data_IF_996220763594
#
_entry.id   IF_996220763594
#
_cell.length_a   1.000
_cell.length_b   1.000
_cell.length_c   1.000
_cell.angle_alpha   90.00
_cell.angle_beta   90.00
_cell.angle_gamma   90.00
#
_symmetry.space_group_name_H-M   'P 1'
#
loop_
_entity.id
_entity.type
_entity.pdbx_description
1 polymer ?
2 non-polymer ?
3 non-polymer ?
4 water ?
#
# COMPACT_ATOMS: atom_id res chain seq x y z
N UNK A 35 6.19 -13.04 32.30
CA UNK A 35 6.10 -13.26 30.87
C UNK A 35 6.75 -12.09 30.13
N UNK A 36 7.35 -12.36 28.96
CA UNK A 36 7.81 -11.26 28.11
C UNK A 36 6.61 -10.44 27.69
N UNK A 37 6.80 -9.15 27.45
CA UNK A 37 5.73 -8.31 26.94
C UNK A 37 5.44 -8.76 25.50
N UNK A 38 4.18 -9.09 25.24
CA UNK A 38 3.79 -9.48 23.88
C UNK A 38 3.45 -8.26 23.05
N UNK A 39 4.11 -8.16 21.91
CA UNK A 39 3.87 -7.14 20.91
C UNK A 39 3.15 -7.80 19.74
N UNK A 40 1.94 -7.33 19.42
CA UNK A 40 1.18 -7.90 18.30
C UNK A 40 1.32 -7.02 17.05
N UNK A 41 1.55 -7.67 15.92
CA UNK A 41 1.69 -7.01 14.61
C UNK A 41 0.69 -7.72 13.69
N UNK A 42 -0.36 -7.03 13.28
CA UNK A 42 -1.32 -7.63 12.37
C UNK A 42 -1.24 -6.98 11.00
N UNK A 43 -1.57 -7.75 9.97
CA UNK A 43 -1.68 -7.22 8.62
C UNK A 43 -2.60 -8.10 7.78
N UNK A 44 -2.83 -7.65 6.54
CA UNK A 44 -3.84 -8.26 5.68
C UNK A 44 -3.28 -9.07 4.53
N UNK A 45 -1.96 -9.12 4.36
CA UNK A 45 -1.37 -9.81 3.22
C UNK A 45 -0.89 -11.22 3.55
N UNK A 46 -0.54 -11.95 2.49
CA UNK A 46 0.07 -13.27 2.65
C UNK A 46 1.46 -13.14 3.29
N UNK A 47 1.93 -14.23 3.86
CA UNK A 47 3.24 -14.24 4.51
C UNK A 47 4.37 -13.97 3.53
N UNK A 48 4.29 -14.53 2.33
CA UNK A 48 5.43 -14.54 1.41
C UNK A 48 5.35 -13.33 0.46
N UNK A 49 5.48 -12.16 1.08
CA UNK A 49 5.30 -10.84 0.46
C UNK A 49 6.22 -9.86 1.16
N UNK A 50 6.42 -8.64 0.61
CA UNK A 50 7.29 -7.70 1.33
C UNK A 50 6.80 -7.38 2.75
N UNK A 51 5.51 -7.10 2.95
CA UNK A 51 5.04 -6.79 4.30
C UNK A 51 5.06 -8.03 5.19
N UNK A 52 4.68 -9.18 4.64
CA UNK A 52 4.73 -10.40 5.44
C UNK A 52 6.13 -10.70 5.96
N UNK A 53 7.12 -10.50 5.10
CA UNK A 53 8.51 -10.75 5.46
C UNK A 53 9.06 -9.67 6.38
N UNK A 54 8.68 -8.41 6.17
CA UNK A 54 9.07 -7.33 7.09
C UNK A 54 8.59 -7.66 8.50
N UNK A 55 7.35 -8.11 8.64
CA UNK A 55 6.80 -8.36 9.97
C UNK A 55 7.56 -9.52 10.64
N UNK A 56 7.84 -10.59 9.89
CA UNK A 56 8.58 -11.72 10.45
C UNK A 56 10.02 -11.35 10.78
N UNK A 57 10.65 -10.52 9.96
CA UNK A 57 12.01 -10.08 10.27
C UNK A 57 12.02 -9.27 11.57
N UNK A 58 11.02 -8.42 11.75
CA UNK A 58 10.90 -7.63 12.98
C UNK A 58 10.77 -8.57 14.19
N UNK A 59 9.92 -9.59 14.08
CA UNK A 59 9.82 -10.62 15.11
C UNK A 59 11.17 -11.25 15.42
N UNK A 60 11.88 -11.66 14.37
CA UNK A 60 13.16 -12.34 14.55
C UNK A 60 14.16 -11.45 15.27
N UNK A 61 14.24 -10.19 14.84
CA UNK A 61 15.23 -9.28 15.42
C UNK A 61 14.89 -8.94 16.86
N UNK A 62 13.62 -8.71 17.16
CA UNK A 62 13.26 -8.39 18.54
C UNK A 62 13.58 -9.56 19.45
N UNK A 63 13.23 -10.76 19.01
CA UNK A 63 13.39 -11.90 19.89
C UNK A 63 14.87 -12.27 20.05
N UNK A 64 15.70 -11.97 19.04
CA UNK A 64 17.14 -12.13 19.16
C UNK A 64 17.78 -11.14 20.12
N UNK A 65 17.34 -9.88 20.05
CA UNK A 65 18.02 -8.79 20.75
C UNK A 65 17.47 -8.51 22.13
N UNK A 66 16.23 -8.93 22.39
CA UNK A 66 15.56 -8.72 23.68
C UNK A 66 14.95 -10.01 24.20
N UNK A 67 15.73 -11.10 24.21
CA UNK A 67 15.15 -12.39 24.60
C UNK A 67 14.59 -12.39 26.01
N UNK A 68 13.36 -12.89 26.14
CA UNK A 68 12.71 -12.96 27.42
C UNK A 68 12.07 -11.65 27.88
N UNK A 69 12.32 -10.57 27.14
CA UNK A 69 11.79 -9.27 27.52
C UNK A 69 10.59 -8.88 26.65
N UNK A 70 10.69 -9.14 25.35
CA UNK A 70 9.63 -8.86 24.41
C UNK A 70 9.52 -10.02 23.43
N UNK A 71 8.31 -10.28 22.97
CA UNK A 71 8.09 -11.23 21.89
C UNK A 71 7.12 -10.57 20.92
N UNK A 72 7.24 -10.89 19.63
CA UNK A 72 6.35 -10.33 18.62
C UNK A 72 5.49 -11.45 18.03
N UNK A 73 4.16 -11.29 18.12
CA UNK A 73 3.23 -12.20 17.48
C UNK A 73 2.74 -11.56 16.19
N UNK A 74 2.87 -12.28 15.09
CA UNK A 74 2.51 -11.77 13.78
C UNK A 74 1.25 -12.48 13.28
N UNK A 75 0.29 -11.69 12.79
CA UNK A 75 -1.01 -12.20 12.36
C UNK A 75 -1.26 -11.76 10.93
N UNK A 76 -0.91 -12.60 9.94
CA UNK A 76 -1.08 -12.23 8.53
C UNK A 76 -2.52 -12.46 8.05
N UNK A 77 -2.81 -12.09 6.82
CA UNK A 77 -4.04 -12.51 6.14
C UNK A 77 -5.33 -12.11 6.86
N UNK A 78 -5.30 -10.99 7.57
CA UNK A 78 -6.48 -10.48 8.28
C UNK A 78 -6.96 -11.46 9.36
N UNK A 79 -6.07 -12.33 9.83
CA UNK A 79 -6.49 -13.37 10.79
C UNK A 79 -6.84 -12.77 12.15
N UNK A 80 -6.26 -11.63 12.50
CA UNK A 80 -6.60 -10.95 13.75
C UNK A 80 -7.45 -9.70 13.48
N UNK A 81 -6.89 -8.74 12.76
CA UNK A 81 -7.61 -7.54 12.34
C UNK A 81 -7.47 -7.37 10.84
N UNK A 82 -8.49 -6.80 10.22
CA UNK A 82 -8.51 -6.57 8.79
C UNK A 82 -8.52 -5.09 8.46
N UNK A 83 -8.76 -4.78 7.19
CA UNK A 83 -8.68 -3.39 6.71
C UNK A 83 -9.57 -2.47 7.53
N UNK A 84 -10.80 -2.87 7.78
CA UNK A 84 -11.75 -1.93 8.31
C UNK A 84 -11.57 -1.65 9.79
N UNK A 85 -10.99 -2.58 10.56
CA UNK A 85 -10.89 -2.42 12.02
C UNK A 85 -9.48 -2.26 12.59
N UNK A 86 -8.44 -2.36 11.77
CA UNK A 86 -7.10 -2.41 12.31
C UNK A 86 -6.66 -1.11 12.99
N UNK A 87 -7.03 0.05 12.45
CA UNK A 87 -6.58 1.30 13.07
C UNK A 87 -7.33 1.55 14.38
N UNK A 88 -8.63 1.23 14.43
CA UNK A 88 -9.35 1.30 15.69
C UNK A 88 -8.70 0.36 16.73
N UNK A 89 -8.35 -0.85 16.31
CA UNK A 89 -7.68 -1.79 17.21
C UNK A 89 -6.34 -1.25 17.72
N UNK A 90 -5.57 -0.64 16.83
CA UNK A 90 -4.30 -0.02 17.20
C UNK A 90 -4.50 1.00 18.32
N UNK A 91 -5.47 1.89 18.14
CA UNK A 91 -5.69 2.96 19.11
C UNK A 91 -6.23 2.46 20.44
N UNK A 92 -6.92 1.32 20.41
CA UNK A 92 -7.33 0.64 21.64
C UNK A 92 -6.20 -0.14 22.32
N UNK A 93 -5.05 -0.23 21.66
CA UNK A 93 -3.94 -1.08 22.10
C UNK A 93 -4.29 -2.57 22.10
N UNK A 94 -5.19 -2.96 21.21
CA UNK A 94 -5.44 -4.39 20.94
C UNK A 94 -4.42 -4.96 19.96
N UNK A 95 -3.66 -4.07 19.30
CA UNK A 95 -2.54 -4.45 18.45
C UNK A 95 -1.53 -3.31 18.60
N UNK A 96 -0.25 -3.59 18.45
CA UNK A 96 0.80 -2.61 18.71
C UNK A 96 1.44 -2.05 17.44
N UNK A 97 1.48 -2.84 16.36
CA UNK A 97 1.98 -2.38 15.07
C UNK A 97 1.06 -2.85 13.96
N UNK A 98 0.77 -1.94 13.04
CA UNK A 98 0.11 -2.25 11.78
C UNK A 98 0.84 -1.48 10.68
N UNK A 99 0.59 -1.85 9.42
CA UNK A 99 1.25 -1.20 8.29
C UNK A 99 0.27 -1.09 7.11
N UNK A 100 -0.76 -0.23 7.27
CA UNK A 100 -1.75 -0.08 6.20
C UNK A 100 -1.17 0.61 4.99
N UNK A 101 -1.77 0.32 3.85
CA UNK A 101 -1.59 1.14 2.68
C UNK A 101 -1.78 2.61 3.03
N UNK A 102 -0.97 3.46 2.40
CA UNK A 102 -1.08 4.91 2.54
C UNK A 102 -2.47 5.42 2.15
N UNK A 103 -3.23 4.62 1.37
CA UNK A 103 -4.57 4.95 0.93
C UNK A 103 -5.63 4.87 2.03
N UNK A 104 -5.27 4.30 3.18
CA UNK A 104 -6.28 3.86 4.15
C UNK A 104 -6.34 4.72 5.41
N UNK A 105 -5.86 5.95 5.33
CA UNK A 105 -5.73 6.82 6.49
C UNK A 105 -6.68 8.02 6.52
N UNK A 106 -7.66 8.07 5.61
CA UNK A 106 -8.50 9.26 5.47
C UNK A 106 -9.32 9.64 6.70
N UNK A 107 -9.59 8.67 7.57
CA UNK A 107 -10.32 9.01 8.79
C UNK A 107 -9.47 9.81 9.76
N UNK A 108 -8.15 9.79 9.56
CA UNK A 108 -7.21 10.42 10.51
C UNK A 108 -6.46 11.62 9.94
N UNK A 109 -6.26 11.64 8.63
CA UNK A 109 -5.68 12.81 7.94
C UNK A 109 -6.09 12.77 6.48
N UNK A 110 -6.13 13.94 5.83
CA UNK A 110 -6.33 14.00 4.39
C UNK A 110 -5.00 14.20 3.66
N UNK A 111 -3.92 14.36 4.40
CA UNK A 111 -2.65 14.71 3.78
C UNK A 111 -2.02 13.57 2.99
N UNK A 112 -2.27 12.32 3.40
CA UNK A 112 -1.67 11.16 2.73
C UNK A 112 -2.32 10.85 1.39
N UNK A 113 -3.45 11.52 1.10
CA UNK A 113 -4.13 11.36 -0.18
C UNK A 113 -3.22 11.60 -1.36
N UNK A 114 -2.19 12.43 -1.19
CA UNK A 114 -1.23 12.69 -2.25
C UNK A 114 -0.70 11.40 -2.86
N UNK A 115 -0.46 10.38 -2.03
CA UNK A 115 0.12 9.14 -2.50
C UNK A 115 -0.78 8.37 -3.47
N UNK A 116 -2.08 8.63 -3.44
CA UNK A 116 -3.05 7.92 -4.28
C UNK A 116 -3.22 8.54 -5.66
N UNK A 117 -2.67 9.74 -5.89
CA UNK A 117 -2.96 10.43 -7.14
C UNK A 117 -2.44 9.63 -8.35
N UNK A 118 -3.29 9.45 -9.37
CA UNK A 118 -2.88 8.58 -10.47
C UNK A 118 -1.77 9.18 -11.33
N UNK A 119 -0.76 8.37 -11.61
CA UNK A 119 0.39 8.74 -12.42
C UNK A 119 1.23 9.90 -11.82
N UNK A 120 1.12 10.11 -10.52
CA UNK A 120 1.94 11.13 -9.87
C UNK A 120 3.42 10.76 -9.90
N UNK A 121 3.72 9.52 -9.51
CA UNK A 121 5.09 9.02 -9.48
C UNK A 121 5.36 8.12 -10.66
N UNK A 122 6.48 8.35 -11.33
CA UNK A 122 6.82 7.53 -12.50
C UNK A 122 7.12 6.09 -12.10
N UNK A 123 7.79 5.95 -10.96
CA UNK A 123 8.30 4.66 -10.54
C UNK A 123 8.66 4.71 -9.06
N UNK A 124 9.15 3.60 -8.54
CA UNK A 124 9.41 3.47 -7.10
C UNK A 124 10.59 4.31 -6.64
N UNK A 125 11.52 4.61 -7.53
CA UNK A 125 12.61 5.52 -7.19
C UNK A 125 12.06 6.91 -6.85
N UNK A 126 11.08 7.38 -7.62
CA UNK A 126 10.48 8.68 -7.36
C UNK A 126 9.68 8.66 -6.06
N UNK A 127 8.95 7.58 -5.84
CA UNK A 127 8.22 7.42 -4.59
C UNK A 127 9.15 7.55 -3.39
N UNK A 128 10.25 6.81 -3.46
CA UNK A 128 11.21 6.80 -2.37
C UNK A 128 11.83 8.20 -2.14
N UNK A 129 12.17 8.88 -3.23
CA UNK A 129 12.72 10.22 -3.17
C UNK A 129 11.78 11.18 -2.46
N UNK A 130 10.49 11.08 -2.76
CA UNK A 130 9.47 11.90 -2.13
C UNK A 130 9.33 11.55 -0.65
N UNK A 131 9.26 10.25 -0.34
CA UNK A 131 9.14 9.80 1.04
C UNK A 131 10.28 10.25 1.93
N UNK A 132 11.51 10.25 1.39
CA UNK A 132 12.70 10.59 2.16
C UNK A 132 12.97 12.09 2.21
N UNK A 133 12.30 12.86 1.36
CA UNK A 133 12.39 14.31 1.39
C UNK A 133 11.59 14.91 2.52
N UNK A 134 11.63 16.23 2.62
CA UNK A 134 11.06 16.92 3.75
C UNK A 134 9.54 16.74 3.83
N UNK A 135 8.86 16.84 2.69
CA UNK A 135 7.42 16.68 2.70
C UNK A 135 7.02 15.26 3.11
N UNK A 136 7.74 14.27 2.60
CA UNK A 136 7.48 12.88 2.94
C UNK A 136 7.75 12.59 4.40
N UNK A 137 8.83 13.15 4.92
CA UNK A 137 9.17 12.88 6.31
C UNK A 137 8.14 13.52 7.23
N UNK A 138 7.70 14.73 6.89
CA UNK A 138 6.69 15.41 7.69
C UNK A 138 5.39 14.60 7.74
N UNK A 139 5.06 13.92 6.64
CA UNK A 139 3.83 13.14 6.58
C UNK A 139 3.81 11.99 7.60
N UNK A 140 4.98 11.54 8.04
CA UNK A 140 5.02 10.49 9.07
C UNK A 140 4.40 10.95 10.38
N UNK A 141 4.37 12.28 10.59
CA UNK A 141 3.82 12.84 11.82
C UNK A 141 2.43 13.45 11.62
N UNK A 142 1.81 13.18 10.48
CA UNK A 142 0.56 13.83 10.12
C UNK A 142 -0.64 13.42 10.98
N UNK A 143 -0.50 12.33 11.75
CA UNK A 143 -1.59 11.82 12.57
C UNK A 143 -1.23 11.78 14.06
N UNK A 144 -0.12 12.39 14.40
CA UNK A 144 0.39 12.37 15.78
C UNK A 144 -0.67 12.77 16.80
N UNK A 145 -1.37 13.86 16.51
CA UNK A 145 -2.36 14.41 17.45
C UNK A 145 -3.64 13.56 17.52
N UNK A 146 -3.74 12.56 16.64
CA UNK A 146 -4.82 11.58 16.68
C UNK A 146 -4.37 10.31 17.39
N UNK A 147 -3.12 10.30 17.86
CA UNK A 147 -2.60 9.16 18.59
C UNK A 147 -1.86 8.14 17.76
N UNK A 148 -1.62 8.43 16.48
CA UNK A 148 -0.92 7.50 15.59
C UNK A 148 0.48 8.01 15.29
N UNK A 149 1.47 7.17 15.57
CA UNK A 149 2.88 7.50 15.39
C UNK A 149 3.39 6.82 14.12
N UNK A 150 3.87 7.62 13.19
CA UNK A 150 4.45 7.09 11.96
C UNK A 150 5.91 6.75 12.13
N UNK A 151 6.24 5.49 11.89
CA UNK A 151 7.59 4.99 12.16
C UNK A 151 8.44 4.81 10.91
N UNK A 152 7.83 4.64 9.75
CA UNK A 152 8.57 4.51 8.51
C UNK A 152 7.65 4.17 7.37
N UNK A 153 8.19 4.23 6.16
CA UNK A 153 7.53 3.82 4.93
C UNK A 153 8.05 2.44 4.53
N UNK A 154 7.15 1.58 4.07
CA UNK A 154 7.52 0.28 3.56
C UNK A 154 6.94 0.15 2.15
N UNK A 155 7.77 -0.25 1.20
CA UNK A 155 7.31 -0.37 -0.17
C UNK A 155 6.53 -1.64 -0.46
N UNK A 156 5.62 -1.55 -1.43
CA UNK A 156 5.14 -2.72 -2.15
C UNK A 156 5.51 -2.58 -3.62
N UNK A 157 4.83 -1.69 -4.35
CA UNK A 157 5.14 -1.53 -5.76
C UNK A 157 4.15 -0.65 -6.46
N UNK A 158 4.32 -0.52 -7.77
CA UNK A 158 3.35 0.18 -8.58
C UNK A 158 2.15 -0.72 -8.85
N UNK A 159 0.97 -0.14 -8.98
CA UNK A 159 -0.25 -0.88 -9.27
C UNK A 159 -0.45 -1.10 -10.77
N UNK A 160 -1.00 -2.28 -11.07
CA UNK A 160 -1.45 -2.68 -12.40
C UNK A 160 -2.96 -2.88 -12.35
N UNK A 161 -3.65 -2.63 -13.46
CA UNK A 161 -5.07 -2.97 -13.55
C UNK A 161 -5.23 -4.45 -13.91
N UNK A 162 -6.26 -5.08 -13.35
CA UNK A 162 -6.75 -6.35 -13.89
C UNK A 162 -8.22 -6.22 -14.20
N UNK A 163 -8.67 -7.00 -15.19
CA UNK A 163 -10.08 -7.12 -15.53
C UNK A 163 -10.23 -8.33 -16.42
N UNK A 164 -11.39 -8.48 -17.05
CA UNK A 164 -11.60 -9.57 -18.01
C UNK A 164 -11.59 -9.08 -19.45
N UNK A 165 -10.89 -7.97 -19.64
CA UNK A 165 -10.70 -7.35 -20.95
C UNK A 165 -9.43 -6.50 -20.87
N UNK A 166 -8.73 -6.29 -22.00
CA UNK A 166 -7.58 -5.38 -21.98
C UNK A 166 -8.00 -3.96 -21.65
N UNK A 167 -7.15 -3.24 -20.95
CA UNK A 167 -7.43 -1.85 -20.60
C UNK A 167 -6.43 -0.90 -21.28
N UNK A 168 -6.39 -1.03 -22.60
CA UNK A 168 -5.46 -0.30 -23.44
C UNK A 168 -5.68 1.20 -23.40
N UNK A 169 -6.94 1.60 -23.33
CA UNK A 169 -7.30 3.00 -23.31
C UNK A 169 -8.35 3.23 -22.25
N UNK A 170 -8.45 4.47 -21.76
CA UNK A 170 -9.44 4.78 -20.74
C UNK A 170 -10.85 4.34 -21.11
N UNK A 171 -11.22 4.43 -22.38
CA UNK A 171 -12.56 4.06 -22.82
C UNK A 171 -12.88 2.60 -22.48
N UNK A 172 -11.85 1.77 -22.40
CA UNK A 172 -12.04 0.33 -22.14
C UNK A 172 -12.56 0.07 -20.72
N UNK A 173 -12.40 1.02 -19.80
CA UNK A 173 -12.84 0.84 -18.42
C UNK A 173 -14.30 1.30 -18.19
N UNK A 174 -14.91 1.95 -19.17
CA UNK A 174 -16.23 2.54 -18.94
C UNK A 174 -17.24 1.47 -18.54
N UNK A 175 -17.97 1.74 -17.47
CA UNK A 175 -19.04 0.87 -17.02
C UNK A 175 -18.60 -0.36 -16.23
N UNK A 176 -17.30 -0.55 -16.04
CA UNK A 176 -16.82 -1.71 -15.30
C UNK A 176 -16.74 -1.40 -13.81
N UNK A 177 -17.04 -2.40 -12.99
CA UNK A 177 -16.97 -2.27 -11.55
C UNK A 177 -15.56 -2.66 -11.08
N UNK A 178 -14.88 -1.75 -10.38
CA UNK A 178 -13.57 -2.02 -9.82
C UNK A 178 -13.62 -1.91 -8.30
N UNK A 179 -13.12 -2.91 -7.61
CA UNK A 179 -12.85 -2.75 -6.18
C UNK A 179 -11.72 -1.73 -6.02
N UNK A 180 -11.84 -0.91 -4.98
CA UNK A 180 -10.75 -0.05 -4.53
C UNK A 180 -10.56 -0.22 -3.02
N UNK A 181 -9.33 0.03 -2.58
CA UNK A 181 -9.07 0.33 -1.18
C UNK A 181 -9.97 1.50 -0.77
N UNK A 182 -10.19 1.65 0.53
CA UNK A 182 -11.15 2.64 1.00
C UNK A 182 -10.58 4.07 0.97
N UNK A 183 -10.56 4.63 -0.23
CA UNK A 183 -9.97 5.93 -0.53
C UNK A 183 -10.86 6.70 -1.48
N UNK A 184 -11.20 7.93 -1.11
CA UNK A 184 -11.93 8.81 -2.01
C UNK A 184 -11.13 9.14 -3.28
N UNK A 185 -9.80 9.21 -3.18
CA UNK A 185 -9.00 9.50 -4.36
C UNK A 185 -9.10 8.33 -5.35
N UNK A 186 -9.01 7.10 -4.83
CA UNK A 186 -9.07 5.94 -5.73
C UNK A 186 -10.47 5.79 -6.34
N UNK A 187 -11.51 6.12 -5.60
CA UNK A 187 -12.85 6.14 -6.19
C UNK A 187 -12.89 7.16 -7.33
N UNK A 188 -12.34 8.34 -7.09
CA UNK A 188 -12.33 9.39 -8.10
C UNK A 188 -11.54 8.99 -9.34
N UNK A 189 -10.45 8.24 -9.16
CA UNK A 189 -9.66 7.73 -10.26
C UNK A 189 -10.56 6.93 -11.21
N UNK A 190 -11.36 6.02 -10.67
CA UNK A 190 -12.25 5.23 -11.52
C UNK A 190 -13.45 6.04 -12.03
N UNK A 191 -13.99 6.95 -11.22
CA UNK A 191 -15.04 7.86 -11.72
C UNK A 191 -14.56 8.61 -12.97
N UNK A 192 -13.28 8.97 -13.01
CA UNK A 192 -12.73 9.82 -14.08
C UNK A 192 -12.82 9.16 -15.45
N UNK A 193 -12.92 7.83 -15.47
CA UNK A 193 -13.05 7.08 -16.72
C UNK A 193 -14.41 6.38 -16.83
N UNK A 194 -15.36 6.80 -16.02
CA UNK A 194 -16.71 6.26 -16.11
C UNK A 194 -16.83 4.83 -15.61
N UNK A 195 -15.83 4.38 -14.85
CA UNK A 195 -15.94 3.09 -14.16
C UNK A 195 -16.67 3.28 -12.83
N UNK A 196 -17.02 2.17 -12.19
CA UNK A 196 -17.81 2.20 -10.97
C UNK A 196 -16.96 1.65 -9.81
N UNK A 197 -16.45 2.53 -8.94
CA UNK A 197 -15.61 2.07 -7.84
C UNK A 197 -16.44 1.54 -6.68
N UNK A 198 -15.97 0.48 -6.05
CA UNK A 198 -16.60 0.05 -4.82
C UNK A 198 -15.55 -0.30 -3.80
N UNK A 199 -15.67 0.35 -2.66
CA UNK A 199 -14.70 0.22 -1.57
C UNK A 199 -14.95 -1.08 -0.81
N UNK A 200 -13.95 -1.94 -0.74
CA UNK A 200 -14.07 -3.21 -0.03
C UNK A 200 -12.75 -3.58 0.62
N UNK A 201 -12.80 -4.31 1.75
CA UNK A 201 -11.56 -4.76 2.40
C UNK A 201 -10.80 -5.77 1.54
N UNK A 202 -9.48 -5.79 1.72
CA UNK A 202 -8.60 -6.61 0.92
C UNK A 202 -8.98 -8.09 1.01
N UNK A 203 -9.41 -8.55 2.18
CA UNK A 203 -9.71 -9.96 2.36
C UNK A 203 -10.82 -10.48 1.44
N UNK A 204 -11.65 -9.58 0.91
CA UNK A 204 -12.78 -9.99 0.06
C UNK A 204 -12.46 -10.02 -1.42
N UNK A 205 -11.32 -9.49 -1.83
CA UNK A 205 -11.11 -9.20 -3.24
C UNK A 205 -11.15 -10.45 -4.12
N UNK A 206 -10.45 -11.51 -3.73
CA UNK A 206 -10.46 -12.72 -4.55
C UNK A 206 -11.88 -13.20 -4.82
N UNK A 207 -12.69 -13.29 -3.77
CA UNK A 207 -14.05 -13.81 -3.92
C UNK A 207 -14.91 -12.88 -4.77
N UNK A 208 -14.73 -11.57 -4.61
CA UNK A 208 -15.47 -10.62 -5.44
C UNK A 208 -15.13 -10.80 -6.92
N UNK A 209 -13.85 -10.99 -7.23
CA UNK A 209 -13.43 -11.22 -8.61
C UNK A 209 -13.97 -12.56 -9.12
N UNK A 210 -13.81 -13.60 -8.31
CA UNK A 210 -14.20 -14.95 -8.68
C UNK A 210 -15.68 -15.00 -9.09
N UNK A 211 -16.51 -14.36 -8.28
CA UNK A 211 -17.95 -14.38 -8.46
C UNK A 211 -18.47 -13.31 -9.41
N UNK A 212 -17.58 -12.48 -9.94
CA UNK A 212 -17.96 -11.41 -10.85
C UNK A 212 -18.85 -10.36 -10.20
N UNK A 213 -18.80 -10.27 -8.88
CA UNK A 213 -19.40 -9.13 -8.17
C UNK A 213 -18.71 -7.83 -8.58
N UNK A 214 -17.42 -7.96 -8.93
CA UNK A 214 -16.67 -6.87 -9.55
C UNK A 214 -16.05 -7.41 -10.84
N UNK A 215 -15.74 -6.49 -11.74
CA UNK A 215 -15.08 -6.81 -12.99
C UNK A 215 -13.56 -6.79 -12.89
N UNK A 216 -13.02 -5.91 -12.04
CA UNK A 216 -11.58 -5.71 -12.00
C UNK A 216 -11.12 -5.09 -10.71
N UNK A 217 -9.82 -4.87 -10.63
CA UNK A 217 -9.21 -4.25 -9.46
C UNK A 217 -7.84 -3.70 -9.86
N UNK A 218 -7.10 -3.15 -8.90
CA UNK A 218 -5.77 -2.61 -9.15
C UNK A 218 -4.86 -3.11 -8.02
N UNK A 219 -3.68 -3.61 -8.37
CA UNK A 219 -2.76 -4.08 -7.34
C UNK A 219 -1.38 -4.37 -7.91
N UNK A 220 -0.44 -4.63 -7.01
CA UNK A 220 0.92 -4.92 -7.42
C UNK A 220 1.04 -6.38 -7.85
N UNK A 221 2.12 -6.69 -8.55
CA UNK A 221 2.38 -8.08 -8.93
C UNK A 221 2.38 -8.99 -7.71
N UNK A 222 2.97 -8.54 -6.60
CA UNK A 222 3.09 -9.39 -5.41
C UNK A 222 1.72 -9.76 -4.85
N UNK A 223 0.81 -8.80 -4.72
CA UNK A 223 -0.53 -9.14 -4.24
C UNK A 223 -1.31 -9.96 -5.27
N UNK A 224 -1.15 -9.62 -6.55
CA UNK A 224 -1.88 -10.30 -7.62
C UNK A 224 -1.50 -11.78 -7.62
N UNK A 225 -0.21 -12.08 -7.46
CA UNK A 225 0.27 -13.45 -7.42
C UNK A 225 -0.12 -14.18 -6.14
N UNK A 226 0.18 -13.56 -5.01
CA UNK A 226 0.00 -14.25 -3.72
C UNK A 226 -1.47 -14.48 -3.38
N UNK A 227 -2.38 -13.62 -3.86
CA UNK A 227 -3.81 -13.81 -3.62
C UNK A 227 -4.53 -14.49 -4.79
N UNK A 228 -3.79 -14.81 -5.85
CA UNK A 228 -4.32 -15.56 -7.00
C UNK A 228 -5.37 -14.78 -7.78
N UNK A 229 -5.27 -13.45 -7.77
CA UNK A 229 -6.20 -12.65 -8.55
C UNK A 229 -6.07 -13.01 -10.04
N UNK A 230 -4.87 -13.39 -10.47
CA UNK A 230 -4.63 -13.71 -11.87
C UNK A 230 -5.37 -14.98 -12.32
N UNK A 231 -5.83 -15.80 -11.37
CA UNK A 231 -6.59 -17.01 -11.72
C UNK A 231 -8.06 -16.71 -12.01
N UNK A 232 -8.50 -15.48 -11.75
CA UNK A 232 -9.90 -15.11 -11.91
C UNK A 232 -10.05 -13.79 -12.67
N UNK A 233 -9.01 -13.43 -13.39
CA UNK A 233 -8.99 -12.23 -14.25
C UNK A 233 -8.32 -12.62 -15.55
N UNK A 234 -8.95 -12.41 -16.69
CA UNK A 234 -8.36 -12.83 -17.94
C UNK A 234 -7.23 -11.94 -18.46
N UNK A 235 -7.17 -10.68 -18.02
CA UNK A 235 -6.21 -9.71 -18.56
C UNK A 235 -5.63 -8.82 -17.50
N UNK A 236 -4.31 -8.65 -17.53
CA UNK A 236 -3.60 -7.75 -16.62
C UNK A 236 -2.93 -6.70 -17.47
N UNK A 237 -3.24 -5.44 -17.22
CA UNK A 237 -2.69 -4.35 -17.98
C UNK A 237 -1.60 -3.67 -17.15
N UNK A 238 -0.38 -3.68 -17.68
CA UNK A 238 0.79 -3.14 -16.99
C UNK A 238 0.83 -1.63 -17.13
N UNK A 239 0.01 -1.00 -16.29
CA UNK A 239 -0.26 0.42 -16.33
C UNK A 239 0.64 1.24 -15.40
N UNK A 240 1.16 0.63 -14.33
CA UNK A 240 1.98 1.35 -13.35
C UNK A 240 1.34 2.68 -12.97
N UNK A 241 0.03 2.68 -12.72
CA UNK A 241 -0.73 3.93 -12.70
C UNK A 241 -0.84 4.59 -11.31
N UNK A 242 -0.32 3.94 -10.28
CA UNK A 242 -0.28 4.52 -8.94
C UNK A 242 0.63 3.68 -8.08
N UNK A 243 0.94 4.16 -6.87
CA UNK A 243 1.77 3.39 -5.95
C UNK A 243 0.93 2.78 -4.85
N UNK A 244 1.28 1.54 -4.50
CA UNK A 244 0.80 0.89 -3.27
C UNK A 244 2.01 0.77 -2.35
N UNK A 245 2.05 1.62 -1.34
CA UNK A 245 3.06 1.60 -0.29
C UNK A 245 2.36 1.67 1.06
N UNK A 246 3.14 1.47 2.12
CA UNK A 246 2.61 1.43 3.48
C UNK A 246 3.25 2.45 4.39
N UNK A 247 2.53 2.83 5.43
CA UNK A 247 3.16 3.47 6.60
C UNK A 247 3.10 2.50 7.76
N UNK A 248 4.27 2.17 8.32
CA UNK A 248 4.34 1.37 9.53
C UNK A 248 4.05 2.31 10.71
N UNK A 249 3.03 1.98 11.49
CA UNK A 249 2.57 2.84 12.57
C UNK A 249 2.38 2.08 13.87
N UNK A 250 2.43 2.84 14.96
CA UNK A 250 2.05 2.36 16.28
C UNK A 250 1.16 3.41 16.94
N UNK A 251 0.67 3.14 18.14
CA UNK A 251 -0.06 4.15 18.89
C UNK A 251 0.89 4.92 19.79
N UNK A 252 0.58 6.19 19.99
CA UNK A 252 1.34 7.01 20.89
C UNK A 252 1.35 6.40 22.29
N UNK A 253 0.21 5.87 22.73
CA UNK A 253 0.12 5.33 24.08
C UNK A 253 1.08 4.15 24.25
N UNK A 254 1.11 3.24 23.29
CA UNK A 254 2.03 2.11 23.41
C UNK A 254 3.48 2.57 23.32
N UNK A 255 3.77 3.43 22.36
CA UNK A 255 5.14 3.84 22.12
C UNK A 255 5.71 4.55 23.38
N UNK A 256 4.91 5.41 23.98
CA UNK A 256 5.30 6.10 25.21
C UNK A 256 5.41 5.16 26.41
N UNK A 257 4.71 4.03 26.37
CA UNK A 257 4.70 3.09 27.50
C UNK A 257 6.00 2.28 27.59
N UNK A 258 6.81 2.30 26.54
CA UNK A 258 8.06 1.58 26.54
C UNK A 258 9.16 2.36 27.27
N UNK A 259 10.03 1.65 28.01
CA UNK A 259 11.19 2.36 28.53
C UNK A 259 12.07 2.81 27.36
N UNK A 260 12.73 3.95 27.52
CA UNK A 260 13.41 4.57 26.38
C UNK A 260 14.48 3.68 25.74
N UNK A 261 15.21 2.92 26.56
CA UNK A 261 16.26 2.08 26.03
C UNK A 261 15.70 0.90 25.21
N UNK A 262 14.63 0.30 25.70
CA UNK A 262 13.99 -0.79 24.98
C UNK A 262 13.33 -0.26 23.70
N UNK A 263 12.71 0.91 23.79
CA UNK A 263 12.10 1.54 22.62
C UNK A 263 13.14 1.72 21.52
N UNK A 264 14.34 2.16 21.89
CA UNK A 264 15.39 2.37 20.90
C UNK A 264 15.80 1.08 20.20
N UNK A 265 15.91 -0.01 20.95
CA UNK A 265 16.23 -1.31 20.35
C UNK A 265 15.10 -1.76 19.41
N UNK A 266 13.85 -1.62 19.84
CA UNK A 266 12.71 -1.99 19.01
C UNK A 266 12.66 -1.15 17.72
N UNK A 267 12.92 0.15 17.84
CA UNK A 267 12.91 1.04 16.69
C UNK A 267 13.99 0.65 15.69
N UNK A 268 15.18 0.33 16.18
CA UNK A 268 16.26 -0.06 15.28
C UNK A 268 15.93 -1.38 14.57
N UNK A 269 15.30 -2.30 15.29
CA UNK A 269 14.88 -3.57 14.70
C UNK A 269 13.83 -3.29 13.61
N UNK A 270 12.91 -2.38 13.90
CA UNK A 270 11.91 -2.01 12.91
C UNK A 270 12.55 -1.42 11.65
N UNK A 271 13.49 -0.49 11.84
CA UNK A 271 14.16 0.12 10.70
C UNK A 271 14.83 -0.94 9.82
N UNK A 272 15.51 -1.89 10.45
CA UNK A 272 16.21 -2.92 9.70
C UNK A 272 15.21 -3.84 8.97
N UNK A 273 14.10 -4.11 9.61
CA UNK A 273 13.06 -4.95 9.01
C UNK A 273 12.45 -4.26 7.77
N UNK A 274 12.26 -2.95 7.86
CA UNK A 274 11.74 -2.17 6.74
C UNK A 274 12.75 -2.21 5.58
N UNK A 275 14.03 -2.08 5.87
CA UNK A 275 15.03 -2.16 4.81
C UNK A 275 14.96 -3.51 4.09
N UNK A 276 14.84 -4.59 4.86
CA UNK A 276 14.72 -5.90 4.27
C UNK A 276 13.43 -6.00 3.45
N UNK A 277 12.32 -5.52 4.02
CA UNK A 277 11.06 -5.55 3.31
C UNK A 277 11.10 -4.81 1.99
N UNK A 278 11.80 -3.67 1.95
CA UNK A 278 11.92 -2.91 0.73
C UNK A 278 12.68 -3.70 -0.34
N UNK A 279 13.73 -4.40 0.07
CA UNK A 279 14.49 -5.25 -0.85
C UNK A 279 13.61 -6.35 -1.40
N UNK A 280 12.86 -7.02 -0.52
CA UNK A 280 11.94 -8.06 -0.92
C UNK A 280 10.89 -7.50 -1.88
N UNK A 281 10.38 -6.30 -1.61
CA UNK A 281 9.36 -5.71 -2.47
C UNK A 281 9.85 -5.64 -3.91
N UNK A 282 11.08 -5.19 -4.10
CA UNK A 282 11.63 -5.02 -5.43
C UNK A 282 11.86 -6.39 -6.06
N UNK A 283 12.33 -7.35 -5.26
CA UNK A 283 12.55 -8.69 -5.76
C UNK A 283 11.23 -9.36 -6.20
N UNK A 284 10.21 -9.24 -5.36
CA UNK A 284 8.91 -9.87 -5.65
C UNK A 284 8.22 -9.22 -6.83
N UNK A 285 8.43 -7.94 -7.04
CA UNK A 285 7.78 -7.29 -8.15
C UNK A 285 8.22 -7.98 -9.46
N UNK A 286 9.50 -8.29 -9.57
CA UNK A 286 10.01 -9.01 -10.74
C UNK A 286 9.66 -10.51 -10.73
N UNK A 287 9.87 -11.17 -9.60
CA UNK A 287 9.63 -12.61 -9.50
C UNK A 287 8.18 -12.96 -9.77
N UNK A 288 7.28 -12.21 -9.15
CA UNK A 288 5.87 -12.56 -9.19
C UNK A 288 5.22 -12.22 -10.53
N UNK A 289 5.68 -11.16 -11.20
CA UNK A 289 5.26 -10.93 -12.57
C UNK A 289 5.61 -12.15 -13.42
N UNK A 290 6.84 -12.65 -13.31
CA UNK A 290 7.26 -13.81 -14.09
C UNK A 290 6.45 -15.07 -13.75
N UNK A 291 6.17 -15.30 -12.48
CA UNK A 291 5.38 -16.47 -12.12
C UNK A 291 3.97 -16.40 -12.70
N UNK A 292 3.38 -15.21 -12.72
CA UNK A 292 2.07 -15.04 -13.34
C UNK A 292 2.15 -15.34 -14.84
N UNK A 293 3.15 -14.82 -15.51
CA UNK A 293 3.33 -15.11 -16.93
C UNK A 293 3.51 -16.62 -17.15
N UNK A 294 4.34 -17.26 -16.31
CA UNK A 294 4.61 -18.70 -16.44
C UNK A 294 3.32 -19.51 -16.41
N UNK A 295 2.32 -19.05 -15.65
CA UNK A 295 1.09 -19.82 -15.47
C UNK A 295 0.26 -19.90 -16.74
N UNK A 296 0.42 -18.93 -17.62
CA UNK A 296 -0.36 -18.82 -18.84
C UNK A 296 -1.86 -18.64 -18.59
N UNK A 297 -2.26 -18.22 -17.39
CA UNK A 297 -3.67 -18.11 -17.03
C UNK A 297 -4.25 -16.74 -17.31
N UNK A 298 -3.39 -15.74 -17.44
CA UNK A 298 -3.86 -14.39 -17.63
C UNK A 298 -2.96 -13.67 -18.63
N UNK A 299 -3.58 -12.93 -19.53
CA UNK A 299 -2.84 -12.30 -20.61
C UNK A 299 -2.32 -10.94 -20.18
N UNK A 300 -1.02 -10.74 -20.37
CA UNK A 300 -0.38 -9.45 -20.14
C UNK A 300 -0.69 -8.48 -21.27
N UNK A 301 -1.08 -7.26 -20.91
CA UNK A 301 -1.41 -6.20 -21.85
C UNK A 301 -0.42 -5.07 -21.56
N UNK A 302 0.31 -4.66 -22.59
CA UNK A 302 1.32 -3.62 -22.49
C UNK A 302 0.74 -2.35 -23.10
N UNK A 303 1.12 -1.17 -22.58
CA UNK A 303 0.67 0.10 -23.13
C UNK A 303 1.75 0.74 -23.99
N UNK A 304 1.37 1.20 -25.17
CA UNK A 304 2.26 2.03 -25.97
C UNK A 304 2.42 3.38 -25.30
N UNK A 305 3.43 4.15 -25.73
CA UNK A 305 3.60 5.48 -25.12
C UNK A 305 2.36 6.35 -25.27
N UNK A 306 1.74 6.36 -26.44
CA UNK A 306 0.54 7.15 -26.65
C UNK A 306 -0.61 6.63 -25.81
N UNK A 307 -0.71 5.30 -25.67
CA UNK A 307 -1.75 4.73 -24.84
C UNK A 307 -1.57 5.16 -23.39
N UNK A 308 -0.34 5.07 -22.87
CA UNK A 308 -0.09 5.52 -21.51
C UNK A 308 -0.48 6.99 -21.36
N UNK A 309 -0.11 7.81 -22.32
CA UNK A 309 -0.38 9.25 -22.20
C UNK A 309 -1.87 9.53 -22.17
N UNK A 310 -2.67 8.74 -22.89
CA UNK A 310 -4.12 8.93 -22.84
C UNK A 310 -4.63 8.69 -21.42
N UNK A 311 -4.13 7.66 -20.76
CA UNK A 311 -4.48 7.40 -19.37
C UNK A 311 -4.01 8.52 -18.43
N UNK A 312 -2.79 8.98 -18.62
CA UNK A 312 -2.28 10.08 -17.79
C UNK A 312 -3.19 11.30 -17.90
N UNK A 313 -3.52 11.66 -19.14
CA UNK A 313 -4.27 12.89 -19.38
C UNK A 313 -5.66 12.87 -18.76
N UNK A 314 -6.36 11.74 -18.89
CA UNK A 314 -7.71 11.64 -18.36
C UNK A 314 -7.74 11.61 -16.82
N UNK A 315 -6.61 11.29 -16.20
CA UNK A 315 -6.52 11.19 -14.74
C UNK A 315 -6.11 12.50 -14.07
N UNK A 316 -5.55 13.45 -14.82
CA UNK A 316 -5.11 14.71 -14.24
C UNK A 316 -6.21 15.47 -13.49
N UNK A 317 -7.47 15.42 -13.97
CA UNK A 317 -8.51 16.10 -13.19
C UNK A 317 -8.70 15.56 -11.77
N UNK A 318 -8.27 14.34 -11.50
CA UNK A 318 -8.33 13.82 -10.12
C UNK A 318 -7.41 14.65 -9.23
N UNK A 319 -6.25 15.01 -9.75
CA UNK A 319 -5.35 15.87 -8.98
C UNK A 319 -6.02 17.21 -8.70
N UNK A 320 -6.71 17.75 -9.70
CA UNK A 320 -7.39 19.03 -9.53
C UNK A 320 -8.49 18.96 -8.48
N UNK A 321 -9.20 17.83 -8.43
CA UNK A 321 -10.25 17.66 -7.44
C UNK A 321 -9.71 17.69 -6.01
N UNK A 322 -8.51 17.16 -5.81
CA UNK A 322 -7.95 17.02 -4.47
C UNK A 322 -6.87 18.05 -4.12
N UNK A 323 -6.57 18.95 -5.06
CA UNK A 323 -5.43 19.83 -4.85
C UNK A 323 -5.52 20.64 -3.54
N UNK A 324 -6.71 21.11 -3.19
CA UNK A 324 -6.86 21.89 -1.94
C UNK A 324 -6.53 21.08 -0.68
N UNK A 325 -7.11 19.88 -0.57
CA UNK A 325 -6.91 19.03 0.61
C UNK A 325 -5.48 18.58 0.76
N UNK A 326 -4.82 18.37 -0.36
CA UNK A 326 -3.52 17.75 -0.35
C UNK A 326 -2.43 18.79 -0.24
N UNK A 327 -2.68 19.94 -0.87
CA UNK A 327 -1.71 21.02 -0.94
C UNK A 327 -1.03 21.06 -2.30
N UNK A 328 -1.20 22.16 -3.02
CA UNK A 328 -0.52 22.31 -4.31
C UNK A 328 0.99 22.17 -4.15
N UNK A 329 1.53 22.72 -3.07
CA UNK A 329 2.96 22.64 -2.79
C UNK A 329 3.42 21.19 -2.66
N UNK A 330 2.60 20.35 -2.03
CA UNK A 330 2.95 18.96 -1.81
C UNK A 330 2.92 18.20 -3.14
N UNK A 331 1.91 18.46 -3.97
CA UNK A 331 1.85 17.86 -5.30
C UNK A 331 3.10 18.24 -6.09
N UNK A 332 3.49 19.51 -6.02
CA UNK A 332 4.65 19.99 -6.77
C UNK A 332 5.95 19.34 -6.26
N UNK A 333 6.06 19.09 -4.96
CA UNK A 333 7.20 18.37 -4.41
C UNK A 333 7.25 16.94 -4.94
N UNK A 334 6.09 16.30 -5.03
CA UNK A 334 6.03 14.94 -5.56
C UNK A 334 6.40 14.92 -7.04
N UNK A 335 5.84 15.85 -7.81
CA UNK A 335 6.13 15.91 -9.24
C UNK A 335 7.63 16.06 -9.44
N UNK A 336 8.24 16.95 -8.67
CA UNK A 336 9.67 17.22 -8.81
C UNK A 336 10.53 16.02 -8.42
N UNK A 337 10.00 15.14 -7.58
CA UNK A 337 10.73 13.92 -7.21
C UNK A 337 10.97 12.98 -8.40
N UNK A 338 10.20 13.13 -9.48
CA UNK A 338 10.41 12.35 -10.70
C UNK A 338 11.64 12.77 -11.46
N UNK A 339 12.13 13.97 -11.18
CA UNK A 339 13.18 14.55 -12.01
C UNK A 339 14.37 15.00 -11.18
#
# INVERSE_FOLDING_TARGET
MTLNQQMGITRPLKTVAKMLALASVFATSFNVFAAPVEIKFSHVVAENTPKGQMALKFKELVEQRLPGEYTVSVFPNSQLFGDNNELAALLLNDVQFVAPSLSKFERYTKRLQVFDLPFLFNDMDAVNRFQQGEAGQALLNSMSRKGIVGLGYLHNGMKQFTANTPLKQPSDAKGLKFRVMASDVLAAQFDAVGAIPVKKPFSEVFTLLQTRAIDGQENTWSNTYSQKFYEVQSHITESNHGVLDYMVVTSDAFWKSLPADKRKVIKEALDESIALGNKIAAEKDNEDKQLILDSKLSQLVTLSPAERQQWVDVMKPVWSKFEDQVGKDVIEAAVAANKAENLYFQ
#
